data_IF_725825052356
#
_entry.id   IF_725825052356
#
_cell.length_a   1.000
_cell.length_b   1.000
_cell.length_c   1.000
_cell.angle_alpha   90.00
_cell.angle_beta   90.00
_cell.angle_gamma   90.00
#
_symmetry.space_group_name_H-M   'P 1'
#
loop_
_entity.id
_entity.type
_entity.pdbx_description
1 polymer ?
#
# COMPACT_ATOMS: atom_id res chain seq x y z
N UNK A 1 0.97 -25.11 -1.45
CA UNK A 1 0.29 -24.36 -1.69
C UNK A 1 0.84 -23.36 -0.99
N UNK A 2 1.06 -22.07 -1.50
CA UNK A 2 1.71 -21.00 -0.94
C UNK A 2 0.79 -20.45 -0.07
N UNK A 3 1.25 -20.05 1.05
CA UNK A 3 0.23 -19.35 2.17
C UNK A 3 0.37 -17.34 1.77
N UNK A 4 0.21 -16.79 1.88
CA UNK A 4 0.31 -15.61 1.42
C UNK A 4 0.63 -14.84 3.25
N UNK A 5 1.62 -13.90 2.53
CA UNK A 5 2.06 -13.22 3.91
C UNK A 5 2.58 -11.71 3.78
N UNK A 6 2.57 -10.92 4.66
CA UNK A 6 2.60 -9.79 4.79
C UNK A 6 3.54 -8.58 3.47
N UNK A 7 4.63 -10.16 3.95
CA UNK A 7 5.64 -9.53 2.93
C UNK A 7 4.93 -9.33 1.19
N UNK A 8 4.52 -10.73 1.38
CA UNK A 8 4.04 -10.89 -0.43
C UNK A 8 2.52 -10.09 -0.53
N UNK A 9 1.52 -9.61 0.36
CA UNK A 9 1.10 -8.69 0.61
C UNK A 9 1.54 -7.07 0.13
N UNK A 10 2.87 -6.65 0.60
CA UNK A 10 3.12 -5.51 0.52
C UNK A 10 3.83 -5.49 -0.78
N UNK A 11 4.37 -6.35 -1.21
CA UNK A 11 4.83 -6.58 -2.71
C UNK A 11 3.89 -6.64 -3.40
N UNK A 12 2.36 -6.93 -3.59
CA UNK A 12 1.28 -6.67 -4.21
C UNK A 12 0.69 -5.82 -4.45
N UNK A 13 1.06 -4.68 -3.49
CA UNK A 13 0.75 -3.97 -3.07
C UNK A 13 1.41 -2.52 -3.98
N UNK A 14 2.87 -2.70 -3.64
CA UNK A 14 3.68 -1.89 -4.04
C UNK A 14 3.38 -1.64 -5.63
N UNK A 15 3.22 -3.28 -5.90
CA UNK A 15 3.46 -3.16 -7.62
C UNK A 15 2.49 -2.82 -8.28
N UNK A 16 1.11 -2.66 -7.21
CA UNK A 16 0.08 -1.98 -7.98
C UNK A 16 0.28 -0.81 -8.19
N UNK A 17 1.03 0.19 -7.19
CA UNK A 17 1.13 1.32 -7.59
C UNK A 17 2.53 1.76 -8.33
N UNK A 18 3.55 0.96 -8.59
CA UNK A 18 4.65 1.65 -9.44
C UNK A 18 4.09 0.97 -10.53
N UNK A 19 3.55 0.30 -11.31
CA UNK A 19 2.52 -0.41 -12.23
C UNK A 19 1.22 0.79 -12.30
N UNK A 20 0.87 1.26 -11.97
CA UNK A 20 -0.50 1.50 -11.73
C UNK A 20 -1.94 0.63 -12.52
N UNK A 21 -1.51 -0.18 -11.31
CA UNK A 21 -2.13 -1.36 -11.94
C UNK A 21 -2.81 -2.31 -10.74
N UNK A 22 -4.21 -2.22 -10.07
CA UNK A 22 -4.37 -2.60 -8.76
C UNK A 22 -4.86 -3.84 -8.82
N UNK A 23 -4.95 -4.23 -10.08
CA UNK A 23 -6.05 -5.71 -10.28
C UNK A 23 -5.44 -6.94 -8.94
N UNK A 24 -4.01 -7.43 -9.23
CA UNK A 24 -3.54 -8.10 -8.35
C UNK A 24 -3.37 -7.71 -7.45
N UNK A 25 -3.25 -7.01 -6.67
CA UNK A 25 -3.79 -6.61 -5.22
C UNK A 25 -4.99 -6.72 -4.79
N UNK A 26 -6.11 -5.87 -5.61
CA UNK A 26 -7.71 -6.39 -4.97
C UNK A 26 -8.00 -8.02 -5.02
N UNK A 27 -7.48 -8.50 -5.67
CA UNK A 27 -7.40 -10.17 -5.89
C UNK A 27 -7.24 -10.68 -4.50
N UNK A 28 -6.28 -10.35 -4.11
CA UNK A 28 -5.77 -10.30 -2.54
C UNK A 28 -6.84 -10.28 -1.13
N UNK A 29 -7.70 -9.66 -1.91
CA UNK A 29 -8.65 -9.13 -0.54
C UNK A 29 -9.50 -9.51 -0.16
N UNK A 30 -9.74 -10.02 1.17
CA UNK A 30 -10.90 -10.83 1.26
C UNK A 30 -12.02 -9.74 1.44
N UNK A 31 -13.28 -10.30 1.08
CA UNK A 31 -14.85 -9.73 0.83
C UNK A 31 -15.00 -9.01 1.60
N UNK A 32 -14.40 -9.18 3.02
CA UNK A 32 -14.79 -8.34 4.26
C UNK A 32 -13.47 -7.50 4.74
N UNK A 33 -12.38 -7.22 3.80
CA UNK A 33 -12.06 -6.57 4.18
C UNK A 33 -12.02 -5.21 4.59
N UNK A 34 -10.95 -4.49 5.33
CA UNK A 34 -10.92 -3.01 5.93
C UNK A 34 -9.96 -2.22 5.25
N UNK A 35 -9.80 -1.20 5.16
CA UNK A 35 -9.03 -0.26 5.28
C UNK A 35 -8.74 1.10 5.74
N UNK A 36 -7.87 1.76 6.38
CA UNK A 36 -7.98 2.47 7.40
C UNK A 36 -6.79 3.76 7.30
N UNK A 37 -6.96 4.90 7.28
CA UNK A 37 -5.55 5.52 6.57
C UNK A 37 -5.89 6.67 7.79
N UNK A 38 -4.92 6.91 8.48
CA UNK A 38 -4.76 7.94 9.91
C UNK A 38 -4.80 9.27 9.18
N UNK A 39 -5.08 9.51 7.85
CA UNK A 39 -5.54 10.65 7.69
C UNK A 39 -6.98 10.86 7.38
N UNK A 40 -7.74 9.79 7.69
CA UNK A 40 -8.96 9.90 7.57
C UNK A 40 -9.89 9.28 8.57
N UNK A 41 -10.89 9.81 8.99
CA UNK A 41 -11.34 8.92 10.18
C UNK A 41 -12.19 7.69 9.98
N UNK A 42 -12.95 7.38 8.34
CA UNK A 42 -13.86 6.56 8.27
C UNK A 42 -12.70 5.53 7.66
N UNK A 43 -12.89 4.28 8.36
CA UNK A 43 -12.69 2.76 7.14
C UNK A 43 -13.82 2.64 6.17
N UNK A 44 -12.66 2.11 5.37
CA UNK A 44 -13.89 1.66 4.24
C UNK A 44 -13.82 -0.05 4.40
N UNK A 45 -15.26 -0.24 4.74
CA UNK A 45 -15.85 -1.65 4.73
C UNK A 45 -15.65 -2.18 3.42
N UNK A 46 -15.22 -3.81 3.08
CA UNK A 46 -15.68 -4.79 2.57
C UNK A 46 -14.86 -4.61 1.15
N UNK A 47 -14.28 -5.73 0.20
CA UNK A 47 -13.57 -5.14 -1.06
C UNK A 47 -13.90 -4.29 -2.22
N UNK A 48 -14.98 -4.17 -2.34
CA UNK A 48 -15.49 -3.74 -3.81
C UNK A 48 -15.65 -2.18 -3.25
N UNK A 49 -15.43 -1.88 -1.94
CA UNK A 49 -15.52 -0.36 -1.17
C UNK A 49 -14.04 0.13 -1.23
N UNK A 50 -13.48 -0.97 -1.22
CA UNK A 50 -11.63 -0.82 -1.33
C UNK A 50 -11.18 -0.58 -2.77
N UNK A 51 -12.08 -1.81 -3.53
CA UNK A 51 -11.86 -1.91 -4.94
C UNK A 51 -11.81 -0.35 -5.39
N UNK A 52 -13.09 0.16 -5.64
CA UNK A 52 -13.28 1.58 -6.61
C UNK A 52 -12.50 2.58 -5.86
N UNK A 53 -11.81 2.66 -4.60
CA UNK A 53 -11.22 3.84 -3.97
C UNK A 53 -9.69 3.41 -4.26
N UNK A 54 -9.21 1.93 -4.51
CA UNK A 54 -8.22 2.25 -5.11
C UNK A 54 -7.81 2.60 -6.47
N UNK A 55 -8.73 1.99 -7.49
CA UNK A 55 -8.81 2.14 -8.98
C UNK A 55 -9.01 3.72 -9.07
N UNK A 56 -9.93 4.51 -8.21
CA UNK A 56 -10.18 5.79 -8.18
C UNK A 56 -9.00 6.25 -7.78
N UNK A 57 -8.45 6.16 -7.42
CA UNK A 57 -6.73 7.01 -6.77
C UNK A 57 -5.67 6.84 -7.81
N UNK A 58 -5.11 5.49 -8.29
CA UNK A 58 -4.78 5.07 -9.13
C UNK A 58 -4.83 5.59 -10.60
N UNK A 59 -6.07 6.18 -11.01
CA UNK A 59 -6.77 6.16 -12.31
C UNK A 59 -6.27 7.60 -12.35
N UNK A 60 -6.70 8.59 -11.09
CA UNK A 60 -6.41 9.98 -10.95
C UNK A 60 -4.99 10.22 -11.28
N UNK A 61 -3.89 9.75 -10.59
CA UNK A 61 -2.08 9.65 -10.67
C UNK A 61 -2.04 9.22 -12.19
N UNK A 62 -2.85 8.25 -12.77
CA UNK A 62 -2.30 7.73 -14.31
C UNK A 62 -2.20 8.53 -14.95
N UNK A 63 -3.69 9.81 -14.65
CA UNK A 63 -4.23 10.66 -16.30
C UNK A 63 -3.68 11.85 -15.83
N UNK A 64 -2.64 11.69 -14.60
CA UNK A 64 -2.15 13.23 -14.21
C UNK A 64 -0.69 13.00 -14.31
N UNK A 65 -0.26 11.67 -14.87
CA UNK A 65 1.37 11.15 -14.72
C UNK A 65 2.26 12.31 -16.18
N UNK A 66 1.71 12.94 -17.26
CA UNK A 66 2.48 13.51 -18.04
C UNK A 66 2.56 15.00 -17.21
N UNK A 67 1.25 15.58 -17.05
CA UNK A 67 0.79 17.23 -16.16
C UNK A 67 1.32 17.58 -15.24
N UNK A 68 1.95 16.06 -14.23
CA UNK A 68 2.23 16.27 -12.98
C UNK A 68 2.81 15.69 -12.64
N UNK A 69 3.88 14.93 -12.83
CA UNK A 69 5.38 14.47 -12.16
C UNK A 69 5.72 14.10 -10.88
N UNK A 70 4.92 15.86 -10.27
CA UNK A 70 4.94 15.58 -8.81
C UNK A 70 4.30 14.71 -8.15
N UNK A 71 3.50 14.27 -8.82
CA UNK A 71 1.90 13.05 -8.22
C UNK A 71 2.27 12.33 -8.19
N UNK A 72 3.84 11.59 -9.10
CA UNK A 72 4.24 10.19 -9.19
C UNK A 72 4.36 8.72 -7.74
N UNK A 73 4.11 8.09 -7.63
CA UNK A 73 3.93 7.56 -6.27
C UNK A 73 4.94 6.32 -7.16
N UNK A 74 5.88 6.39 -5.86
CA UNK A 74 6.80 5.31 -5.62
C UNK A 74 6.71 4.64 -4.25
N UNK A 75 6.78 3.35 -5.13
CA UNK A 75 6.10 2.50 -3.54
C UNK A 75 7.61 1.04 -3.34
N UNK A 76 8.27 1.16 -2.35
CA UNK A 76 9.17 0.31 -1.91
C UNK A 76 8.61 -0.58 -0.70
N UNK A 77 9.49 -1.51 -0.75
CA UNK A 77 9.24 -2.42 0.10
C UNK A 77 10.33 -2.02 1.83
N UNK A 78 9.61 -2.54 3.07
CA UNK A 78 10.29 -1.93 4.19
C UNK A 78 10.08 -3.10 5.51
N UNK A 79 10.83 -2.93 6.08
CA UNK A 79 10.18 -3.69 7.35
C UNK A 79 10.83 -2.25 8.71
N UNK A 80 9.68 -2.03 9.48
CA UNK A 80 9.19 -1.03 10.44
C UNK A 80 10.16 -1.73 11.53
N UNK A 81 10.76 -0.59 12.12
CA UNK A 81 12.20 -0.96 12.86
C UNK A 81 11.27 -0.11 14.43
N UNK A 82 10.23 0.47 14.77
CA UNK A 82 9.85 1.22 15.87
C UNK A 82 8.50 0.88 15.73
N UNK A 83 7.57 0.88 16.72
CA UNK A 83 6.02 0.58 16.90
C UNK A 83 5.88 -0.96 16.76
N UNK A 84 5.45 -0.80 15.69
CA UNK A 84 4.96 -2.49 15.14
C UNK A 84 6.56 -3.21 14.40
N UNK A 85 7.23 -3.11 15.33
CA UNK A 85 8.86 -3.50 15.02
C UNK A 85 9.14 -5.22 14.20
N UNK A 86 9.46 -4.82 12.95
CA UNK A 86 10.22 -6.13 12.40
C UNK A 86 8.77 -6.42 11.41
N UNK A 87 7.75 -5.58 11.26
CA UNK A 87 6.41 -6.04 10.37
C UNK A 87 7.29 -5.54 8.41
N UNK A 88 6.62 -6.50 7.95
CA UNK A 88 6.64 -5.84 6.61
C UNK A 88 5.64 -4.86 6.08
N UNK A 89 6.36 -3.51 4.98
CA UNK A 89 5.26 -2.63 4.86
C UNK A 89 5.99 -2.24 3.48
N UNK A 90 4.82 -1.56 3.03
CA UNK A 90 5.06 -0.92 1.76
C UNK A 90 4.95 0.66 2.39
N UNK A 91 6.23 1.31 1.49
CA UNK A 91 6.56 3.06 1.46
C UNK A 91 6.44 3.62 0.50
N UNK A 92 5.12 4.61 0.39
CA UNK A 92 5.35 5.07 -0.68
C UNK A 92 5.84 6.63 -0.54
N UNK A 93 6.30 6.68 -1.24
CA UNK A 93 7.02 8.24 -1.98
C UNK A 93 6.13 8.70 -3.29
N UNK A 94 6.32 10.16 -2.77
CA UNK A 94 5.57 10.83 -3.89
C UNK A 94 6.20 11.77 -4.46
N UNK A 95 6.28 12.07 -6.02
CA UNK A 95 7.36 13.09 -6.82
C UNK A 95 8.62 12.58 -6.50
N UNK A 96 9.32 12.21 -5.37
CA UNK A 96 10.84 11.62 -5.47
C UNK A 96 10.54 10.92 -4.27
N UNK A 97 11.62 9.55 -4.47
CA UNK A 97 12.04 8.82 -3.73
C UNK A 97 12.16 8.80 -2.45
N UNK A 98 12.68 10.28 -2.04
CA UNK A 98 13.34 10.49 -0.76
C UNK A 98 11.84 11.01 0.46
N UNK A 99 11.33 11.37 -1.09
CA UNK A 99 9.37 12.31 -0.38
C UNK A 99 9.02 11.09 0.24
N UNK A 100 8.98 10.19 1.37
CA UNK A 100 8.19 9.19 1.70
C UNK A 100 7.09 9.85 2.32
N UNK A 101 6.01 9.77 1.56
CA UNK A 101 4.64 10.24 1.96
C UNK A 101 3.51 9.28 2.99
N UNK A 102 4.09 7.94 2.88
CA UNK A 102 3.17 7.30 3.85
C UNK A 102 3.45 5.81 4.30
N UNK A 103 3.32 4.76 5.47
CA UNK A 103 3.97 3.66 5.20
C UNK A 103 2.65 2.96 5.27
N UNK A 104 2.61 1.72 4.96
CA UNK A 104 1.01 0.71 5.05
C UNK A 104 1.48 -0.71 5.12
N UNK A 105 0.78 -0.99 6.10
CA UNK A 105 0.79 -2.08 7.31
C UNK A 105 -0.63 -3.04 6.96
N UNK A 106 -0.16 -4.61 6.40
CA UNK A 106 -0.95 -5.80 6.17
C UNK A 106 -1.34 -6.59 6.97
N UNK A 107 -2.48 -6.98 7.33
CA UNK A 107 -3.08 -7.89 8.29
C UNK A 107 -3.48 -9.06 7.34
N UNK A 108 -3.24 -10.21 6.69
CA UNK A 108 -3.14 -11.12 6.45
C UNK A 108 -3.92 -12.60 6.97
N UNK A 109 -5.07 -13.37 6.84
CA UNK A 109 -5.52 -14.53 7.10
C UNK A 109 -6.10 -15.60 6.32
N UNK A 110 -6.03 -16.92 6.16
CA UNK A 110 -6.64 -17.84 5.06
C UNK A 110 -6.11 -16.89 3.70
N UNK A 111 -5.22 -16.66 3.74
CA UNK A 111 -4.73 -16.27 2.08
C UNK A 111 -5.06 -15.22 1.80
N UNK A 112 -6.33 -14.22 2.32
CA UNK A 112 -6.32 -13.00 2.00
C UNK A 112 -5.67 -11.93 2.87
N UNK A 113 -5.83 -10.87 2.32
CA UNK A 113 -5.62 -9.45 2.96
C UNK A 113 -7.16 -9.29 3.86
N UNK A 114 -6.67 -9.07 5.20
CA UNK A 114 -7.95 -8.94 6.20
C UNK A 114 -8.64 -7.17 6.09
N UNK A 115 -6.76 -6.49 5.81
CA UNK A 115 -6.40 -5.35 6.65
C UNK A 115 -5.52 -4.46 6.08
N UNK A 116 -5.35 -3.38 6.07
CA UNK A 116 -4.32 -2.34 5.46
C UNK A 116 -4.46 -1.52 6.22
N UNK A 117 -3.40 -0.43 6.60
CA UNK A 117 -3.54 0.64 7.62
C UNK A 117 -2.80 1.72 6.80
N UNK A 118 -2.98 2.54 6.18
CA UNK A 118 -2.08 3.46 5.78
C UNK A 118 -1.58 4.77 6.84
N UNK A 119 -0.12 4.74 7.23
CA UNK A 119 0.23 5.66 8.91
C UNK A 119 1.16 6.52 8.07
N UNK A 120 0.62 7.64 9.24
CA UNK A 120 1.54 8.54 8.92
C UNK A 120 3.21 8.13 9.13
N UNK A 121 3.84 8.89 7.99
CA UNK A 121 5.55 7.88 8.32
C UNK A 121 6.72 8.93 9.76
N UNK A 122 5.72 9.72 10.20
CA UNK A 122 5.98 10.48 11.53
C UNK A 122 5.57 9.48 12.49
N UNK A 123 5.06 8.73 12.73
CA UNK A 123 4.56 7.83 13.26
C UNK A 123 5.25 6.56 13.35
N UNK A 124 6.15 6.15 12.23
CA UNK A 124 6.85 4.89 12.09
C UNK A 124 8.06 4.85 11.34
N UNK A 125 8.84 4.80 12.56
CA UNK A 125 10.59 4.11 11.77
C UNK A 125 10.50 3.03 10.58
N UNK A 126 11.31 3.17 9.61
CA UNK A 126 11.74 1.64 8.69
C UNK A 126 12.65 1.76 8.49
N UNK A 127 13.21 0.50 7.84
CA UNK A 127 14.40 0.19 7.03
C UNK A 127 13.87 -0.12 6.01
N UNK A 128 14.51 1.15 5.08
CA UNK A 128 14.17 0.96 3.48
C UNK A 128 14.58 -0.09 3.12
N UNK A 129 14.69 -0.98 2.14
CA UNK A 129 15.15 -2.37 1.30
C UNK A 129 15.47 -1.87 -0.20
N UNK A 130 15.21 -0.91 -0.55
CA UNK A 130 15.96 0.01 -2.21
C UNK A 130 15.44 -1.45 -3.27
N UNK A 131 14.03 -1.79 -2.60
CA UNK A 131 13.37 -2.70 -3.81
C UNK A 131 12.03 -2.08 -4.16
N UNK A 132 11.75 -1.91 -5.43
CA UNK A 132 10.51 -0.98 -6.24
C UNK A 132 9.96 -2.23 -7.02
N UNK A 133 8.98 -2.74 -6.16
CA UNK A 133 8.72 -4.15 -6.96
C UNK A 133 8.01 -3.34 -8.63
N UNK A 134 8.42 -3.87 -9.80
CA UNK A 134 7.00 -3.90 -10.98
C UNK A 134 6.66 -5.02 -11.65
#
# INVERSE_FOLDING_TARGET
MTTLTEATAAKAFAKAWNQLDPTEFIALLDANACYASQWVFEELVGRDAIADYLVGKIRTVKANAVNAPQDKVYAELGITTTGFSGRDCAILAQGAKENVAAVVLFEVSNGKVTRYDMCMPELLNVARSGEYPV
#
